data_IF_790680734920
#
_entry.id   IF_790680734920
#
_cell.length_a   1.000
_cell.length_b   1.000
_cell.length_c   1.000
_cell.angle_alpha   90.00
_cell.angle_beta   90.00
_cell.angle_gamma   90.00
#
_symmetry.space_group_name_H-M   'P 1'
#
loop_
_entity.id
_entity.type
_entity.pdbx_description
1 polymer ?
#
# COMPACT_ATOMS: atom_id res chain seq x y z
N UNK A 1 -10.02 -1.31 -2.00
CA UNK A 1 -9.36 -0.69 -2.37
C UNK A 1 -8.81 -0.68 -1.00
N UNK A 2 -7.28 -1.05 -0.99
CA UNK A 2 -6.23 -0.81 0.30
C UNK A 2 -5.57 0.62 -0.06
N UNK A 3 -5.83 1.26 1.29
CA UNK A 3 -5.10 2.62 1.33
C UNK A 3 -3.92 2.54 2.34
N UNK A 4 -2.58 2.77 1.72
CA UNK A 4 -1.38 3.05 2.49
C UNK A 4 -1.14 4.34 3.17
N UNK A 5 -1.81 5.03 3.97
CA UNK A 5 -1.60 5.95 4.44
C UNK A 5 -0.50 5.89 5.61
N UNK A 6 0.66 7.02 5.14
CA UNK A 6 1.88 6.99 6.06
C UNK A 6 1.20 7.97 7.41
N UNK A 7 1.90 7.53 8.58
CA UNK A 7 1.66 8.22 9.78
C UNK A 7 2.16 9.47 9.59
N UNK A 8 1.77 10.57 10.84
CA UNK A 8 2.47 11.82 10.63
C UNK A 8 3.96 12.03 10.74
N UNK A 9 4.86 11.54 11.58
CA UNK A 9 6.33 11.23 11.69
C UNK A 9 7.62 10.44 10.48
N UNK A 10 6.07 10.37 9.00
CA UNK A 10 6.95 9.38 8.14
C UNK A 10 6.60 10.87 7.03
N UNK A 11 6.43 12.01 7.18
CA UNK A 11 6.76 12.87 6.10
C UNK A 11 7.89 13.05 5.33
N UNK A 12 9.40 12.82 5.92
CA UNK A 12 10.65 13.35 5.48
C UNK A 12 10.46 12.10 4.24
N UNK A 13 11.93 12.00 3.94
CA UNK A 13 12.24 11.33 2.46
C UNK A 13 12.12 9.78 3.05
N UNK A 14 12.93 9.58 3.90
CA UNK A 14 12.95 8.02 4.99
C UNK A 14 11.43 7.05 4.83
N UNK A 15 10.36 8.17 5.29
CA UNK A 15 9.71 8.27 5.40
C UNK A 15 8.66 7.42 4.38
N UNK A 16 8.98 8.34 2.83
CA UNK A 16 8.51 8.17 1.98
C UNK A 16 8.87 6.90 1.34
N UNK A 17 10.66 6.52 1.56
CA UNK A 17 11.11 5.25 0.82
C UNK A 17 10.84 4.03 1.78
N UNK A 18 10.17 4.47 2.89
CA UNK A 18 9.56 3.01 3.63
C UNK A 18 8.36 2.86 2.99
N UNK A 19 7.33 3.80 2.76
CA UNK A 19 5.41 3.45 2.21
C UNK A 19 6.34 3.14 0.61
N UNK A 20 7.07 3.54 -0.36
CA UNK A 20 7.21 3.08 -1.23
C UNK A 20 7.68 1.11 -1.48
N UNK A 21 8.52 1.16 -0.20
CA UNK A 21 8.75 -0.59 0.18
C UNK A 21 7.49 -1.31 0.40
N UNK A 22 6.68 -0.69 1.23
CA UNK A 22 5.06 -1.40 1.85
C UNK A 22 4.26 -1.29 0.66
N UNK A 23 4.40 -0.73 -0.29
CA UNK A 23 3.11 -0.52 -1.01
C UNK A 23 3.93 -1.66 -2.24
N UNK A 24 5.55 -1.83 -2.60
CA UNK A 24 5.99 -3.08 -3.38
C UNK A 24 5.56 -4.00 -2.84
N UNK A 25 6.40 -4.30 -1.28
CA UNK A 25 5.64 -5.80 -0.84
C UNK A 25 4.04 -6.24 -0.28
N UNK A 26 3.42 -5.10 -0.70
CA UNK A 26 1.71 -5.03 -1.01
C UNK A 26 1.35 -5.44 -1.79
N UNK A 27 1.85 -5.25 -2.94
CA UNK A 27 1.52 -5.34 -4.54
C UNK A 27 2.02 -6.88 -4.59
N UNK A 28 3.41 -7.55 -4.47
CA UNK A 28 3.48 -8.32 -4.25
C UNK A 28 3.06 -10.06 -3.35
N UNK A 29 2.85 -9.42 -2.60
CA UNK A 29 1.80 -10.21 -1.11
C UNK A 29 0.87 -10.65 -2.48
N UNK A 30 -0.38 -9.72 -2.31
CA UNK A 30 -1.13 -9.88 -3.10
C UNK A 30 -1.14 -10.71 -4.45
N UNK A 31 -0.27 -10.43 -5.39
CA UNK A 31 0.28 -11.34 -6.14
C UNK A 31 0.21 -12.71 -5.76
N UNK A 32 0.97 -13.23 -4.83
CA UNK A 32 1.43 -14.28 -4.45
C UNK A 32 0.24 -14.94 -3.82
N UNK A 33 -0.80 -14.66 -3.38
CA UNK A 33 -2.45 -14.81 -3.05
C UNK A 33 -3.10 -14.97 -4.40
N UNK A 34 -2.30 -14.59 -5.73
CA UNK A 34 -3.39 -14.95 -6.93
C UNK A 34 -4.15 -13.45 -6.77
N UNK A 35 -4.10 -12.52 -6.42
CA UNK A 35 -4.72 -11.61 -6.17
C UNK A 35 -4.15 -10.62 -7.70
N UNK A 36 -4.14 -10.07 -8.68
CA UNK A 36 -3.77 -9.17 -9.45
C UNK A 36 -3.92 -7.79 -9.20
N UNK A 37 -3.51 -6.95 -8.38
CA UNK A 37 -3.63 -5.35 -7.78
C UNK A 37 -2.86 -4.84 -9.32
N UNK A 38 -3.89 -3.50 -9.13
CA UNK A 38 -2.64 -2.22 -9.54
C UNK A 38 -2.38 -1.06 -8.60
N UNK A 39 -1.29 -0.74 -8.62
CA UNK A 39 -1.17 0.25 -7.51
C UNK A 39 -0.82 1.95 -7.89
N UNK A 40 -1.30 2.39 -7.24
CA UNK A 40 -1.43 4.31 -7.63
C UNK A 40 -1.00 4.95 -6.64
N UNK A 41 -0.51 6.04 -7.11
CA UNK A 41 0.15 7.13 -6.46
C UNK A 41 -1.10 8.13 -5.67
N UNK A 42 -1.25 8.53 -5.05
CA UNK A 42 -2.25 8.77 -4.32
C UNK A 42 -2.78 10.13 -4.54
N UNK A 43 -1.23 11.10 -4.75
CA UNK A 43 -1.49 12.67 -5.43
C UNK A 43 -0.89 13.34 -4.35
N UNK A 44 -0.74 12.33 -2.97
CA UNK A 44 -0.15 13.05 -1.46
C UNK A 44 1.33 12.40 -1.07
N UNK A 45 0.86 11.58 0.21
CA UNK A 45 2.25 10.36 0.65
C UNK A 45 2.00 9.71 0.32
N UNK A 46 0.73 9.02 0.03
CA UNK A 46 0.43 7.26 0.04
C UNK A 46 0.28 6.72 -0.85
N UNK A 47 0.25 5.41 -0.88
CA UNK A 47 -0.31 4.60 -2.32
C UNK A 47 -1.40 3.95 -1.80
N UNK A 48 -2.24 3.28 -3.03
CA UNK A 48 -3.49 2.33 -3.26
C UNK A 48 -3.48 1.22 -3.84
N UNK A 49 -3.72 0.42 -3.14
CA UNK A 49 -3.92 -0.95 -3.82
C UNK A 49 -5.01 -1.46 -4.15
N UNK A 50 -5.44 -1.84 -5.83
CA UNK A 50 -6.98 -1.57 -6.21
C UNK A 50 -7.19 -2.72 -6.94
N UNK A 51 -7.93 -3.79 -6.39
CA UNK A 51 -7.95 -4.89 -6.95
C UNK A 51 -9.52 -5.53 -7.00
N UNK A 52 -10.00 -6.14 -7.70
CA UNK A 52 -11.67 -6.60 -7.51
C UNK A 52 -11.29 -8.05 -7.06
N UNK A 53 -12.41 -8.73 -6.37
CA UNK A 53 -12.70 -9.86 -5.96
C UNK A 53 -13.90 -10.52 -6.45
N UNK A 54 -14.03 -11.69 -6.61
CA UNK A 54 -15.30 -12.13 -6.93
C UNK A 54 -15.80 -12.38 -5.17
N UNK A 55 -17.11 -11.87 -5.27
CA UNK A 55 -17.78 -11.60 -4.15
C UNK A 55 -19.12 -12.36 -4.79
N UNK A 56 -19.23 -12.95 -5.50
CA UNK A 56 -20.65 -13.74 -6.16
C UNK A 56 -21.18 -14.73 -4.84
N UNK A 57 -20.25 -15.29 -4.17
CA UNK A 57 -20.28 -16.78 -2.95
C UNK A 57 -20.39 -16.10 -2.10
N UNK A 58 -20.34 -15.00 -1.55
CA UNK A 58 -19.91 -14.29 -0.18
C UNK A 58 -21.40 -14.18 0.55
N UNK A 59 -21.43 -14.40 1.51
CA UNK A 59 -22.91 -14.49 2.27
C UNK A 59 -22.35 -13.51 3.28
N UNK A 60 -23.77 -12.39 4.12
CA UNK A 60 -23.33 -12.09 5.43
C UNK A 60 -22.85 -10.30 5.20
N UNK A 61 -22.28 -9.83 6.90
CA UNK A 61 -21.71 -8.76 5.91
C UNK A 61 -20.21 -8.83 5.70
N UNK A 62 -20.31 -8.75 4.22
CA UNK A 62 -19.30 -8.74 3.51
C UNK A 62 -18.08 -7.51 3.79
N UNK A 63 -18.33 -6.59 4.67
CA UNK A 63 -17.59 -5.35 4.84
C UNK A 63 -16.95 -5.68 6.26
N UNK A 64 -17.54 -6.45 7.40
CA UNK A 64 -16.83 -7.04 8.24
C UNK A 64 -15.31 -7.98 7.72
N UNK A 65 -15.93 -9.00 6.55
CA UNK A 65 -14.84 -9.60 6.17
C UNK A 65 -14.20 -9.59 5.32
N UNK A 66 -13.96 -8.15 5.16
CA UNK A 66 -13.32 -7.40 4.03
C UNK A 66 -12.24 -6.60 5.60
N UNK A 67 -12.73 -6.42 6.33
CA UNK A 67 -12.21 -5.20 7.43
C UNK A 67 -11.38 -6.89 8.34
N UNK A 68 -11.81 -8.00 8.27
CA UNK A 68 -11.13 -9.20 8.70
C UNK A 68 -9.97 -9.36 8.32
N UNK A 69 -10.34 -9.74 6.67
CA UNK A 69 -8.79 -9.87 5.35
C UNK A 69 -7.65 -8.94 5.19
N UNK A 70 -8.14 -7.76 5.83
CA UNK A 70 -7.46 -6.65 5.62
C UNK A 70 -6.66 -6.44 6.81
N UNK A 71 -7.02 -7.09 8.14
CA UNK A 71 -6.30 -7.24 9.22
C UNK A 71 -5.37 -8.85 8.81
N UNK A 72 -5.84 -9.51 8.25
CA UNK A 72 -4.73 -10.70 8.38
C UNK A 72 -3.63 -10.76 7.13
N UNK A 73 -4.06 -9.72 6.07
CA UNK A 73 -3.31 -9.26 4.95
C UNK A 73 -1.88 -8.44 6.07
N UNK A 74 -2.31 -7.19 6.78
CA UNK A 74 -1.35 -6.46 7.82
C UNK A 74 -0.50 -7.62 7.94
N UNK A 75 -1.02 -8.28 9.02
CA UNK A 75 0.16 -9.62 9.70
C UNK A 75 0.62 -9.82 8.54
N UNK A 76 0.69 -10.85 7.54
CA UNK A 76 1.45 -11.35 6.71
C UNK A 76 2.56 -10.40 5.99
N UNK A 77 1.68 -9.26 5.82
CA UNK A 77 2.55 -7.98 4.95
C UNK A 77 4.12 -8.16 6.30
N UNK A 78 3.39 -7.77 7.36
CA UNK A 78 4.75 -7.13 8.48
C UNK A 78 5.80 -8.58 8.57
N UNK A 79 5.14 -9.78 8.74
CA UNK A 79 6.14 -10.84 8.79
C UNK A 79 6.87 -10.71 7.46
N UNK A 80 6.29 -10.22 6.44
CA UNK A 80 7.46 -10.35 4.91
C UNK A 80 8.32 -9.36 5.13
N UNK A 81 7.55 -7.63 5.72
CA UNK A 81 8.56 -6.34 5.81
C UNK A 81 9.69 -6.87 6.32
N UNK A 82 9.58 -7.73 7.62
CA UNK A 82 10.41 -7.83 8.61
C UNK A 82 12.10 -9.17 7.70
N UNK A 83 11.75 -9.39 6.79
CA UNK A 83 12.68 -9.94 5.81
C UNK A 83 13.05 -9.12 4.89
N UNK A 84 13.03 -8.09 4.36
CA UNK A 84 13.70 -6.98 3.72
C UNK A 84 14.37 -6.01 4.74
N UNK A 85 14.98 -5.60 4.04
CA UNK A 85 16.17 -4.53 3.93
C UNK A 85 15.18 -3.21 4.60
N UNK A 86 14.91 -2.70 5.68
CA UNK A 86 14.23 -1.62 5.59
C UNK A 86 14.98 -0.12 6.51
N UNK A 87 14.47 0.78 6.03
CA UNK A 87 15.23 1.97 6.79
C UNK A 87 15.04 2.09 8.37
N UNK A 88 14.70 1.48 8.65
CA UNK A 88 13.99 1.27 10.65
C UNK A 88 13.91 0.09 11.60
N UNK A 89 13.78 -0.12 12.31
CA UNK A 89 13.20 -1.60 12.95
C UNK A 89 11.18 -1.35 12.86
N UNK A 90 11.13 -2.92 12.90
CA UNK A 90 9.24 -3.24 13.06
C UNK A 90 8.99 -2.54 14.40
N UNK A 91 7.97 -2.14 14.36
CA UNK A 91 7.28 -2.56 13.57
C UNK A 91 6.23 -1.35 12.37
N UNK A 92 6.37 -1.90 10.82
CA UNK A 92 6.59 -0.95 10.07
C UNK A 92 4.67 -0.66 9.76
N UNK A 93 3.87 -1.43 10.02
CA UNK A 93 2.59 -1.36 9.06
C UNK A 93 1.36 -1.55 10.33
N UNK A 94 0.26 -1.00 10.31
CA UNK A 94 -0.75 -1.39 11.05
C UNK A 94 -2.24 -1.28 10.56
N UNK A 95 -2.76 -1.86 10.86
CA UNK A 95 -4.53 -1.89 10.77
C UNK A 95 -5.23 -1.30 11.67
N UNK A 96 -4.75 -0.60 12.95
CA UNK A 96 -5.99 -0.09 13.55
C UNK A 96 -6.06 1.14 13.36
N UNK A 97 -7.28 1.56 12.42
CA UNK A 97 -7.37 3.05 12.72
C UNK A 97 -7.69 4.09 13.45
N UNK A 98 -7.94 3.33 14.97
CA UNK A 98 -8.27 4.26 15.98
C UNK A 98 -6.82 4.73 16.72
N UNK A 99 -6.79 5.93 17.16
CA UNK A 99 -6.07 6.29 17.56
C UNK A 99 -4.48 7.20 16.52
N UNK A 100 -4.86 7.90 15.69
CA UNK A 100 -3.90 8.51 14.91
C UNK A 100 -2.44 9.16 15.36
N UNK A 101 -2.17 9.43 17.40
CA UNK A 101 -1.06 9.47 17.86
C UNK A 101 -0.23 8.09 18.10
N UNK A 102 -0.46 6.88 17.92
CA UNK A 102 -0.01 6.11 18.74
C UNK A 102 0.50 5.61 17.54
N UNK A 103 -0.48 5.64 15.79
CA UNK A 103 -0.17 5.48 14.84
C UNK A 103 1.08 6.19 13.73
N UNK A 104 1.45 6.76 14.43
CA UNK A 104 2.30 8.67 13.99
C UNK A 104 3.92 8.00 13.22
N UNK A 105 3.53 7.32 13.64
CA UNK A 105 5.43 6.32 12.89
C UNK A 105 5.24 4.93 12.44
N UNK A 106 4.38 4.62 11.83
CA UNK A 106 3.41 3.70 10.99
C UNK A 106 2.53 3.96 10.16
N UNK A 107 2.81 2.66 8.63
CA UNK A 107 1.93 2.89 7.66
C UNK A 107 0.37 1.91 8.09
N UNK A 108 -0.40 2.78 7.96
CA UNK A 108 -1.80 2.41 8.04
C UNK A 108 -2.74 1.85 7.14
N UNK A 109 -2.74 0.67 6.70
CA UNK A 109 -3.19 -0.52 5.89
C UNK A 109 -4.84 -0.65 6.08
N UNK A 110 -5.32 0.99 5.47
CA UNK A 110 -6.36 1.09 5.62
C UNK A 110 -7.44 0.55 4.74
N UNK A 111 -8.75 -0.02 5.47
CA UNK A 111 -9.47 -0.94 4.86
C UNK A 111 -10.97 0.61 4.51
N UNK A 112 -11.01 1.37 5.28
CA UNK A 112 -11.88 2.37 5.57
C UNK A 112 -12.56 2.76 4.60
N UNK A 113 -11.69 2.77 3.01
CA UNK A 113 -12.63 3.25 1.57
C UNK A 113 -13.77 1.81 1.40
N UNK A 114 -13.42 0.55 2.00
CA UNK A 114 -14.32 -0.24 1.54
C UNK A 114 -15.83 0.01 2.51
N UNK A 115 -15.97 0.37 3.14
CA UNK A 115 -17.39 0.80 3.55
C UNK A 115 -18.34 1.10 2.76
N UNK A 116 -19.68 0.67 3.07
CA UNK A 116 -20.82 0.90 2.14
C UNK A 116 -21.02 2.54 0.98
N UNK A 117 -20.73 3.41 2.02
CA UNK A 117 -20.21 4.52 1.44
C UNK A 117 -18.76 5.33 0.80
N UNK A 118 -17.69 4.22 1.36
CA UNK A 118 -16.60 4.33 1.37
C UNK A 118 -16.04 4.83 -0.42
N UNK A 119 -15.73 5.87 -0.27
CA UNK A 119 -15.33 6.44 -1.54
C UNK A 119 -13.66 6.74 -1.22
N UNK A 120 -13.18 6.52 -2.61
CA UNK A 120 -11.58 7.05 -2.79
C UNK A 120 -11.39 7.93 -4.05
N UNK A 121 -10.23 8.74 -4.33
CA UNK A 121 -9.97 9.45 -4.91
C UNK A 121 -9.64 8.77 -6.45
N UNK A 122 -10.49 9.06 -7.40
CA UNK A 122 -10.28 8.33 -8.99
C UNK A 122 -8.91 8.14 -9.56
N UNK A 123 -8.15 7.75 -10.24
CA UNK A 123 -7.01 7.47 -11.02
C UNK A 123 -6.81 8.89 -12.29
N UNK A 124 -6.15 9.13 -12.54
CA UNK A 124 -5.75 10.25 -13.18
C UNK A 124 -6.76 11.13 -12.31
N UNK A 125 -7.04 11.72 -11.65
CA UNK A 125 -7.39 12.74 -10.79
C UNK A 125 -6.60 13.58 -10.13
N UNK A 126 -6.69 15.30 -9.49
CA UNK A 126 -5.81 15.86 -9.35
C UNK A 126 -6.50 15.98 -7.90
N UNK A 127 -5.18 15.87 -6.45
CA UNK A 127 -5.15 16.22 -5.53
C UNK A 127 -5.42 17.74 -4.94
N UNK A 128 -6.86 18.24 -4.52
CA UNK A 128 -6.40 19.62 -4.17
C UNK A 128 -5.50 20.12 -3.37
N UNK A 129 -5.30 19.69 -2.43
CA UNK A 129 -4.25 20.29 -1.79
C UNK A 129 -2.85 20.47 -2.63
N UNK A 130 -2.31 19.26 -3.20
CA UNK A 130 -1.05 19.04 -3.52
C UNK A 130 -0.57 19.53 -4.57
N UNK A 131 -1.91 19.52 -5.78
CA UNK A 131 -1.95 20.15 -7.23
C UNK A 131 -1.27 18.32 -7.87
N UNK A 132 -1.05 17.22 -6.96
CA UNK A 132 -0.57 16.07 -8.07
C UNK A 132 -1.62 15.51 -8.30
N UNK A 133 -1.26 14.71 -9.45
CA UNK A 133 -1.94 14.12 -9.78
C UNK A 133 -2.33 12.49 -9.29
N UNK A 134 -3.13 11.63 -9.15
CA UNK A 134 -3.18 10.10 -8.50
C UNK A 134 -2.84 9.56 -9.52
N UNK A 135 -1.91 9.04 -9.61
CA UNK A 135 -1.41 8.66 -10.74
C UNK A 135 -0.75 6.54 -11.02
N UNK A 136 -1.81 6.09 -11.32
CA UNK A 136 -1.39 4.76 -11.42
C UNK A 136 -0.12 4.27 -11.75
N UNK A 137 0.79 3.36 -11.09
CA UNK A 137 2.29 3.62 -11.32
C UNK A 137 2.25 1.71 -12.32
N UNK A 138 3.56 1.84 -12.90
CA UNK A 138 3.81 0.21 -12.82
C UNK A 138 4.74 -0.18 -11.89
N UNK A 139 4.67 -1.23 -11.20
CA UNK A 139 5.54 -1.59 -10.03
C UNK A 139 7.42 -1.47 -10.15
N UNK A 140 7.52 -1.21 -11.00
CA UNK A 140 8.84 -1.39 -11.23
C UNK A 140 9.32 0.80 -10.88
N UNK A 141 8.01 1.04 -11.33
CA UNK A 141 8.36 2.92 -10.98
C UNK A 141 8.52 3.10 -8.93
N UNK A 142 7.42 1.71 -8.62
CA UNK A 142 7.83 2.16 -7.31
C UNK A 142 9.20 2.18 -6.75
N UNK A 143 9.88 1.47 -7.05
CA UNK A 143 11.35 1.45 -6.73
C UNK A 143 12.60 1.15 -7.91
N UNK A 144 12.62 3.15 -7.66
CA UNK A 144 13.49 3.35 -8.77
C UNK A 144 14.49 2.62 -9.09
N UNK A 145 14.27 1.67 -11.06
CA UNK A 145 14.93 0.62 -11.17
C UNK A 145 16.13 0.80 -11.38
N UNK A 146 17.64 0.31 -10.52
CA UNK A 146 18.76 0.12 -10.56
C UNK A 146 19.17 -1.33 -11.27
N UNK A 147 18.58 -1.59 -11.88
CA UNK A 147 19.11 -2.67 -12.79
C UNK A 147 20.26 -2.03 -13.93
N UNK A 148 21.15 -2.75 -12.92
CA UNK A 148 22.65 -2.17 -13.68
C UNK A 148 22.36 -3.81 -14.53
N UNK A 149 21.70 -3.20 -16.25
CA UNK A 149 22.05 -4.57 -17.19
C UNK A 149 23.48 -5.00 -16.92
N UNK A 150 23.76 -6.27 -16.55
CA UNK A 150 25.16 -6.59 -16.69
C UNK A 150 26.16 -6.20 -18.47
N UNK A 151 26.84 -5.23 -18.16
CA UNK A 151 27.52 -5.26 -19.38
C UNK A 151 28.04 -6.25 -19.98
N UNK A 152 27.45 -6.22 -21.18
CA UNK A 152 27.97 -7.61 -22.04
C UNK A 152 29.10 -7.01 -22.32
N UNK A 153 30.50 -6.99 -21.68
CA UNK A 153 31.56 -7.14 -22.39
C UNK A 153 31.67 -8.47 -23.49
N UNK A 154 31.76 -8.21 -25.19
CA UNK A 154 32.43 -9.31 -25.90
C UNK A 154 33.26 -8.33 -26.53
N UNK A 155 34.66 -9.52 -26.09
CA UNK A 155 35.90 -8.69 -26.98
C UNK A 155 35.63 -9.21 -28.04
#
# INVERSE_FOLDING_TARGET
MIDLDPGDSLKDEKGFMLTKKVALASYELLKELGIEPMVKFSGSRGFQLVCSLDNSGLKGDIFDLYRRMIRAFQVRLEEKLKQEDMPRPPPYTTSQVKDRRARSNLILVDWSSMKPMGDYRAPFSIHYRTGLVSLPLRPEKLWGSRKKTPSRCRS
#
